data_IF_662123041179
#
_entry.id   IF_662123041179
#
_cell.length_a   1.000
_cell.length_b   1.000
_cell.length_c   1.000
_cell.angle_alpha   90.00
_cell.angle_beta   90.00
_cell.angle_gamma   90.00
#
_symmetry.space_group_name_H-M   'P 1'
#
loop_
_entity.id
_entity.type
_entity.pdbx_description
1 polymer ?
#
# COMPACT_ATOMS: atom_id res chain seq x y z
N UNK A 1 3.67 3.37 -9.96
CA UNK A 1 4.51 3.45 -9.61
C UNK A 1 4.72 4.01 -7.77
N UNK A 2 3.84 4.93 -7.65
CA UNK A 2 3.76 5.09 -5.94
C UNK A 2 3.76 3.94 -4.93
N UNK A 3 3.09 2.88 -5.37
CA UNK A 3 3.50 1.55 -4.82
C UNK A 3 4.86 1.19 -4.16
N UNK A 4 5.72 1.22 -5.56
CA UNK A 4 6.72 0.53 -5.34
C UNK A 4 7.88 1.82 -4.39
N UNK A 5 7.64 3.32 -3.77
CA UNK A 5 8.26 4.14 -3.48
C UNK A 5 7.39 3.37 -1.89
N UNK A 6 6.15 3.65 -1.59
CA UNK A 6 5.92 2.59 -0.32
C UNK A 6 7.17 1.41 0.33
N UNK A 7 7.27 0.40 -0.61
CA UNK A 7 8.38 -0.51 -0.45
C UNK A 7 9.54 0.17 -0.07
N UNK A 8 9.93 0.96 -0.83
CA UNK A 8 11.03 1.17 -0.67
C UNK A 8 11.38 2.10 0.43
N UNK A 9 10.68 3.04 0.70
CA UNK A 9 10.71 3.83 2.26
C UNK A 9 10.67 2.61 3.43
N UNK A 10 9.74 1.68 3.30
CA UNK A 10 9.77 0.76 4.56
C UNK A 10 10.76 0.04 3.98
N UNK A 11 11.11 -0.67 3.32
CA UNK A 11 12.64 -1.51 2.94
C UNK A 11 13.72 -0.45 3.97
N UNK A 12 13.86 0.20 3.45
CA UNK A 12 15.18 1.61 3.92
C UNK A 12 15.06 2.02 5.36
N UNK A 13 13.63 1.94 5.50
CA UNK A 13 13.08 2.80 7.42
C UNK A 13 13.68 1.14 8.30
N UNK A 14 13.10 0.07 7.86
CA UNK A 14 13.74 -1.27 8.67
C UNK A 14 15.16 -1.74 8.38
N UNK A 15 15.55 -1.45 7.43
CA UNK A 15 17.13 -1.49 7.16
C UNK A 15 17.76 -0.35 8.41
N UNK A 16 17.45 0.69 8.34
CA UNK A 16 18.25 1.16 9.05
C UNK A 16 17.66 1.21 10.73
N UNK A 17 16.78 0.91 10.93
CA UNK A 17 16.08 0.67 12.38
C UNK A 17 16.95 -0.65 12.66
N UNK A 18 16.70 -1.47 11.84
CA UNK A 18 17.84 -2.80 12.12
C UNK A 18 19.36 -2.92 12.57
N UNK A 19 19.90 -1.64 11.11
CA UNK A 19 20.94 -1.63 11.60
C UNK A 19 21.15 -0.51 12.82
N UNK A 20 20.59 0.33 13.32
CA UNK A 20 20.78 0.89 14.59
C UNK A 20 20.90 0.25 15.88
N UNK A 21 20.26 -1.71 15.94
CA UNK A 21 20.28 -1.98 16.57
C UNK A 21 21.07 -2.72 17.53
N UNK A 22 21.78 -2.97 18.93
CA UNK A 22 22.82 -3.39 19.04
C UNK A 22 22.61 -4.92 18.47
N UNK A 23 21.49 -5.58 18.36
CA UNK A 23 21.73 -7.31 18.22
C UNK A 23 22.45 -7.65 16.64
N UNK A 24 22.18 -6.42 16.13
CA UNK A 24 22.54 -6.50 14.00
C UNK A 24 23.25 -7.44 14.08
N UNK A 25 23.54 -7.94 12.71
CA UNK A 25 24.67 -8.84 12.19
C UNK A 25 25.49 -8.57 11.20
N UNK A 26 25.22 -7.11 10.90
CA UNK A 26 25.77 -7.08 9.33
C UNK A 26 26.33 -6.23 9.71
N UNK A 27 26.38 -5.38 10.49
CA UNK A 27 27.83 -4.15 11.04
C UNK A 27 28.08 -4.53 12.04
N UNK A 28 29.90 -4.02 12.62
CA UNK A 28 30.83 -4.30 13.89
C UNK A 28 30.26 -3.17 15.11
N UNK A 29 29.85 -2.41 14.25
CA UNK A 29 29.31 -1.32 15.81
C UNK A 29 28.03 -0.47 14.90
N UNK A 30 26.68 -0.68 15.93
CA UNK A 30 25.75 0.25 15.85
C UNK A 30 25.59 1.20 15.06
N UNK A 31 24.74 1.34 14.31
CA UNK A 31 24.14 2.60 13.53
C UNK A 31 24.26 3.95 14.63
N UNK A 32 24.01 5.07 14.21
CA UNK A 32 24.09 6.44 15.18
C UNK A 32 22.43 6.54 15.67
N UNK A 33 22.19 6.46 16.98
CA UNK A 33 20.56 6.38 17.33
C UNK A 33 19.79 7.14 16.58
N UNK A 34 20.18 8.46 16.13
CA UNK A 34 19.63 9.81 15.56
C UNK A 34 19.42 9.10 13.64
N UNK A 35 19.84 7.94 13.48
CA UNK A 35 19.43 7.50 11.97
C UNK A 35 18.27 6.40 12.62
N UNK A 36 18.06 6.10 13.65
CA UNK A 36 17.16 4.92 13.84
C UNK A 36 15.70 6.27 14.18
N UNK A 37 15.72 7.33 14.43
CA UNK A 37 14.93 8.43 14.62
C UNK A 37 14.06 8.50 12.58
N UNK A 38 15.27 8.58 11.75
CA UNK A 38 15.61 8.87 10.59
C UNK A 38 14.81 7.83 9.88
N UNK A 39 14.85 6.22 10.34
CA UNK A 39 14.13 4.47 10.18
C UNK A 39 12.95 4.77 10.54
N UNK A 40 12.87 5.48 11.30
CA UNK A 40 11.12 5.31 11.89
C UNK A 40 10.26 6.11 10.92
N UNK A 41 11.23 7.57 11.16
CA UNK A 41 10.56 8.98 9.84
C UNK A 41 10.09 8.17 8.74
N UNK A 42 11.23 7.09 8.08
CA UNK A 42 11.04 6.54 6.73
C UNK A 42 9.18 5.62 6.65
N UNK A 43 9.82 4.35 7.82
CA UNK A 43 8.60 3.86 7.79
C UNK A 43 7.19 4.77 7.86
N UNK A 44 6.65 5.52 8.80
CA UNK A 44 6.06 6.59 9.36
C UNK A 44 5.02 7.10 7.43
N UNK A 45 6.62 7.74 7.32
CA UNK A 45 5.58 8.29 6.11
C UNK A 45 5.68 7.14 4.76
N UNK A 46 6.22 6.01 4.59
CA UNK A 46 5.60 4.94 4.04
C UNK A 46 3.92 4.40 4.53
N UNK A 47 3.86 4.24 5.80
CA UNK A 47 2.29 4.01 6.05
C UNK A 47 1.62 5.24 5.90
N UNK A 48 1.61 6.53 6.22
CA UNK A 48 0.82 7.07 5.46
C UNK A 48 0.74 6.92 3.91
N UNK A 49 1.50 7.64 3.29
CA UNK A 49 1.57 6.73 1.53
C UNK A 49 0.57 5.72 1.24
N UNK A 50 0.83 4.26 1.95
CA UNK A 50 0.25 3.11 2.20
C UNK A 50 -1.66 3.66 1.69
N UNK A 51 -1.87 4.63 3.14
CA UNK A 51 -3.31 4.45 3.71
C UNK A 51 -3.83 5.49 2.54
N UNK A 52 -3.31 6.30 2.03
CA UNK A 52 -4.00 7.12 0.76
C UNK A 52 -3.60 6.76 0.20
N UNK A 53 -2.84 5.60 -1.25
CA UNK A 53 -2.98 5.12 -2.03
C UNK A 53 -3.66 3.75 -1.86
N UNK A 54 -3.87 2.85 -0.95
CA UNK A 54 -5.03 1.86 -0.72
C UNK A 54 -5.89 2.43 -0.54
N UNK A 55 -6.13 3.27 -0.16
CA UNK A 55 -8.39 4.23 -0.41
C UNK A 55 -8.71 4.28 -1.76
N UNK A 56 -7.72 4.76 -2.45
CA UNK A 56 -8.19 4.90 -3.98
C UNK A 56 -8.34 3.59 -4.75
N UNK A 57 -7.10 2.94 -4.18
CA UNK A 57 -7.59 1.42 -5.23
C UNK A 57 -8.73 0.53 -5.27
N UNK A 58 -8.70 0.92 -3.27
CA UNK A 58 -10.07 0.17 -3.11
C UNK A 58 -11.16 0.78 -3.75
N UNK A 59 -11.10 2.10 -3.33
CA UNK A 59 -12.81 2.69 -4.16
C UNK A 59 -12.29 2.57 -5.58
N UNK A 60 -11.89 2.22 -6.90
CA UNK A 60 -11.21 1.54 -8.23
C UNK A 60 -11.73 0.23 -7.78
N UNK A 61 -11.49 -0.47 -6.98
CA UNK A 61 -11.90 -1.37 -6.98
C UNK A 61 -13.65 -2.13 -6.44
N UNK A 62 -14.32 -0.95 -5.85
CA UNK A 62 -15.33 -0.84 -5.71
C UNK A 62 -16.15 -0.39 -6.82
N UNK A 63 -15.72 0.81 -7.34
CA UNK A 63 -16.31 1.36 -8.67
C UNK A 63 -16.60 0.01 -9.80
N UNK A 64 -15.66 -0.53 -10.00
CA UNK A 64 -15.23 -1.81 -10.69
C UNK A 64 -16.24 -3.46 -10.59
N UNK A 65 -16.21 -3.48 -9.35
CA UNK A 65 -17.71 -4.49 -8.95
C UNK A 65 -18.75 -3.71 -9.03
N UNK A 66 -19.46 -2.07 -8.77
CA UNK A 66 -20.26 -2.23 -8.63
C UNK A 66 -20.67 -2.21 -10.44
N UNK A 67 -19.83 -1.79 -11.19
CA UNK A 67 -19.84 -1.65 -12.49
C UNK A 67 -20.28 -3.44 -13.18
N UNK A 68 -19.47 -4.34 -12.45
CA UNK A 68 -19.49 -5.60 -13.47
C UNK A 68 -20.95 -6.18 -12.80
N UNK A 69 -21.56 -6.03 -11.55
CA UNK A 69 -22.65 -5.89 -11.13
C UNK A 69 -23.62 -5.29 -12.01
N UNK A 70 -23.90 -4.09 -12.36
CA UNK A 70 -24.59 -3.32 -13.55
C UNK A 70 -24.99 -3.83 -14.85
N UNK A 71 -23.60 -4.45 -15.44
CA UNK A 71 -23.61 -5.07 -16.89
C UNK A 71 -23.80 -6.54 -16.64
N UNK A 72 -24.14 -7.33 -15.57
CA UNK A 72 -24.99 -8.44 -15.50
C UNK A 72 -26.17 -8.57 -15.20
N UNK A 73 -27.01 -7.13 -15.40
CA UNK A 73 -28.67 -6.74 -14.72
C UNK A 73 -29.02 -6.33 -16.72
N UNK A 74 -28.02 -6.23 -18.01
CA UNK A 74 -28.01 -5.84 -19.03
C UNK A 74 -28.71 -7.04 -19.73
N UNK A 75 -28.29 -8.29 -19.58
CA UNK A 75 -28.45 -8.90 -20.28
C UNK A 75 -30.15 -9.57 -19.69
N UNK A 76 -30.22 -9.87 -18.49
CA UNK A 76 -31.90 -9.74 -17.92
C UNK A 76 -32.80 -8.77 -18.43
N UNK A 77 -32.46 -7.02 -18.43
CA UNK A 77 -33.15 -6.09 -18.51
C UNK A 77 -34.12 -6.27 -20.27
N UNK A 78 -32.59 -6.89 -21.16
CA UNK A 78 -33.02 -7.27 -22.37
C UNK A 78 -34.33 -7.63 -22.90
N UNK A 79 -33.77 -9.47 -21.92
CA UNK A 79 -34.83 -10.55 -21.76
C UNK A 79 -36.49 -9.89 -21.63
N UNK A 80 -36.33 -9.25 -20.33
CA UNK A 80 -37.34 -8.55 -19.76
C UNK A 80 -38.43 -7.69 -20.94
N UNK A 81 -37.61 -6.77 -21.49
CA UNK A 81 -38.03 -5.90 -22.42
C UNK A 81 -38.68 -6.80 -23.84
N UNK A 82 -37.72 -7.98 -24.30
CA UNK A 82 -38.46 -8.59 -25.32
C UNK A 82 -39.70 -9.54 -25.19
N UNK A 83 -40.00 -9.63 -23.71
CA UNK A 83 -40.97 -10.58 -23.34
C UNK A 83 -42.46 -9.84 -23.07
N UNK A 84 -42.56 -8.45 -22.58
CA UNK A 84 -43.09 -7.33 -22.88
C UNK A 84 -43.69 -7.03 -24.44
#
# INVERSE_FOLDING_TARGET
MYSFLIVLFVVTGTLFLYLANRHQRLLNKPLNQNLKKVGLGLIFLGVINALFYFTLSAGIFLFLMILMVALFFIPLAILLLKRS
#
